data_IF_939000900052
#
_entry.id   IF_939000900052
#
_cell.length_a   1.000
_cell.length_b   1.000
_cell.length_c   1.000
_cell.angle_alpha   90.00
_cell.angle_beta   90.00
_cell.angle_gamma   90.00
#
_symmetry.space_group_name_H-M   'P 1'
#
loop_
_entity.id
_entity.type
_entity.pdbx_description
1 polymer ?
#
# COMPACT_ATOMS: atom_id res chain seq x y z
N UNK A 1 26.57 -8.26 2.52
CA UNK A 1 25.86 -6.59 2.94
C UNK A 1 26.10 -6.04 3.90
N UNK A 2 26.78 -4.64 3.81
CA UNK A 2 26.88 -3.25 4.85
C UNK A 2 26.05 -2.97 5.50
N UNK A 3 26.51 -2.31 6.68
CA UNK A 3 25.71 -1.66 7.61
C UNK A 3 24.92 -0.63 7.33
N UNK A 4 25.39 0.02 5.85
CA UNK A 4 24.91 1.20 5.22
C UNK A 4 23.28 0.36 4.87
N UNK A 5 22.70 -0.74 4.55
CA UNK A 5 21.35 -1.10 3.64
C UNK A 5 20.92 -1.89 4.73
N UNK A 6 21.18 -1.97 6.05
CA UNK A 6 20.35 -2.37 7.24
C UNK A 6 20.02 -1.15 7.76
N UNK A 7 20.45 -0.02 7.85
CA UNK A 7 19.93 1.73 8.71
C UNK A 7 19.16 2.02 7.71
N UNK A 8 19.11 1.74 6.22
CA UNK A 8 18.19 1.94 4.98
C UNK A 8 17.40 1.85 5.42
N UNK A 9 17.25 0.10 5.65
CA UNK A 9 16.02 -0.64 5.64
C UNK A 9 15.13 -0.35 7.57
N UNK A 10 15.90 0.34 8.18
CA UNK A 10 15.37 0.36 9.58
C UNK A 10 14.67 1.76 9.38
N UNK A 11 15.53 2.92 8.61
CA UNK A 11 15.09 4.40 8.24
C UNK A 11 13.60 3.79 7.26
N UNK A 12 13.65 3.04 6.28
CA UNK A 12 12.25 3.10 5.11
C UNK A 12 11.01 2.27 6.50
N UNK A 13 11.75 2.02 7.45
CA UNK A 13 10.36 0.43 8.43
C UNK A 13 10.19 2.01 9.10
N UNK A 14 10.97 2.84 9.94
CA UNK A 14 10.38 3.72 10.90
C UNK A 14 9.57 4.69 9.73
N UNK A 15 10.16 5.29 8.68
CA UNK A 15 9.09 5.90 8.06
C UNK A 15 7.54 5.73 7.65
N UNK A 16 7.70 4.46 7.88
CA UNK A 16 6.79 3.46 6.92
C UNK A 16 5.65 3.57 8.26
N UNK A 17 6.21 3.95 9.61
CA UNK A 17 5.40 3.84 11.27
C UNK A 17 6.22 2.95 12.43
N UNK A 18 7.41 2.38 11.61
CA UNK A 18 7.73 0.95 12.54
C UNK A 18 6.97 0.16 12.91
N UNK A 19 6.68 0.00 14.18
CA UNK A 19 6.06 -0.81 15.34
C UNK A 19 4.34 -0.49 15.48
N UNK A 20 4.48 0.85 15.30
CA UNK A 20 2.86 1.37 15.22
C UNK A 20 1.74 0.72 14.50
N UNK A 21 0.57 0.95 15.45
CA UNK A 21 -0.62 -0.40 14.94
C UNK A 21 -0.65 0.09 13.60
N UNK A 22 -1.26 -0.51 12.52
CA UNK A 22 -1.97 0.06 11.33
C UNK A 22 -2.76 0.94 11.21
N UNK A 23 -3.43 1.89 10.77
CA UNK A 23 -4.61 2.88 10.47
C UNK A 23 -5.44 1.82 9.76
N UNK A 24 -6.16 2.55 9.98
CA UNK A 24 -7.60 1.78 9.15
C UNK A 24 -7.49 1.66 7.45
N UNK A 25 -7.17 3.07 7.02
CA UNK A 25 -6.50 3.43 5.59
C UNK A 25 -5.42 2.53 5.14
N UNK A 26 -4.34 2.64 5.93
CA UNK A 26 -3.09 2.05 5.61
C UNK A 26 -3.74 0.38 5.84
N UNK A 27 -4.40 -0.54 6.10
CA UNK A 27 -4.52 -1.83 6.24
C UNK A 27 -5.78 -1.67 4.67
N UNK A 28 -6.19 -0.90 4.27
CA UNK A 28 -7.31 -0.92 3.02
C UNK A 28 -6.02 -0.69 2.12
N UNK A 29 -5.39 0.01 2.06
CA UNK A 29 -4.07 0.09 1.17
C UNK A 29 -3.57 -0.74 1.10
N UNK A 30 -3.14 -1.13 2.13
CA UNK A 30 -1.63 -2.71 1.75
C UNK A 30 -2.79 -3.84 1.70
N UNK A 31 -4.21 -3.74 1.35
CA UNK A 31 -4.69 -5.11 1.18
C UNK A 31 -4.78 -5.02 -0.87
N UNK A 32 -4.67 -4.20 -1.18
CA UNK A 32 -4.85 -4.07 -3.06
C UNK A 32 -3.80 -2.91 -3.51
N UNK A 33 -2.67 -3.54 -3.54
CA UNK A 33 -1.23 -2.02 -3.67
C UNK A 33 -1.11 -1.84 -5.47
N UNK A 34 -1.56 -3.10 -5.91
CA UNK A 34 -1.97 -3.02 -7.16
C UNK A 34 -3.32 -1.92 -7.85
N UNK A 35 -4.14 -2.22 -6.91
CA UNK A 35 -5.37 -1.37 -7.48
C UNK A 35 -5.11 0.45 -6.50
N UNK A 36 -4.20 0.24 -5.96
CA UNK A 36 -4.44 1.81 -5.57
C UNK A 36 -2.64 2.59 -6.37
N UNK A 37 -2.17 1.85 -6.74
CA UNK A 37 -1.02 2.00 -8.07
C UNK A 37 -1.59 2.61 -9.09
N UNK A 38 -2.76 1.96 -9.53
CA UNK A 38 -3.99 2.13 -10.78
C UNK A 38 -4.72 3.31 -10.61
N UNK A 39 -5.23 3.49 -9.54
CA UNK A 39 -6.35 4.57 -8.96
C UNK A 39 -5.43 5.55 -8.93
N UNK A 40 -4.33 5.70 -8.55
CA UNK A 40 -3.12 6.74 -8.92
C UNK A 40 -2.75 7.63 -10.27
N UNK A 41 -2.20 6.60 -10.84
CA UNK A 41 -1.57 5.99 -12.67
C UNK A 41 -2.69 6.54 -13.41
N UNK A 42 -3.81 6.00 -13.36
CA UNK A 42 -4.82 6.02 -14.28
C UNK A 42 -5.75 7.17 -14.43
N UNK A 43 -6.22 7.94 -13.49
CA UNK A 43 -6.46 9.82 -13.42
C UNK A 43 -5.40 10.63 -14.20
N UNK A 44 -4.27 10.95 -13.75
CA UNK A 44 -3.04 10.96 -14.18
C UNK A 44 -2.58 11.28 -15.67
N UNK A 45 -2.88 9.76 -16.23
CA UNK A 45 -2.45 9.51 -17.57
C UNK A 45 -3.79 10.00 -18.44
N UNK A 46 -4.88 10.06 -17.69
CA UNK A 46 -5.83 10.41 -18.85
C UNK A 46 -5.91 12.10 -18.54
N UNK A 47 -5.87 12.68 -17.76
CA UNK A 47 -5.08 14.31 -17.28
C UNK A 47 -4.13 14.42 -18.27
N UNK A 48 -3.35 13.66 -18.69
CA UNK A 48 -1.97 13.78 -19.12
C UNK A 48 -2.40 14.20 -20.31
N UNK A 49 -3.20 13.15 -21.26
CA UNK A 49 -3.54 13.03 -22.97
C UNK A 49 -4.89 13.91 -22.94
N UNK A 50 -5.24 14.59 -22.23
CA UNK A 50 -6.44 15.85 -22.71
C UNK A 50 -5.43 16.67 -22.52
N UNK A 51 -4.74 17.06 -21.53
CA UNK A 51 -3.82 18.62 -21.32
C UNK A 51 -2.80 18.08 -22.87
N UNK A 52 -2.47 17.36 -23.57
CA UNK A 52 -1.56 17.85 -24.41
C UNK A 52 -2.53 18.37 -25.86
N UNK A 53 -1.73 19.29 -26.09
CA UNK A 53 -2.18 20.04 -27.09
C UNK A 53 -1.51 19.72 -28.58
N UNK A 54 -2.42 19.72 -29.92
CA UNK A 54 -1.73 19.58 -31.23
C UNK A 54 -1.09 20.60 -31.59
N UNK A 55 0.31 20.54 -30.89
CA UNK A 55 1.55 21.14 -30.98
C UNK A 55 2.97 21.01 -30.09
N UNK A 56 1.91 19.96 -29.07
CA UNK A 56 2.75 19.40 -28.54
C UNK A 56 4.06 17.79 -29.00
N UNK A 57 5.05 18.12 -28.62
CA UNK A 57 5.66 17.06 -29.04
C UNK A 57 5.74 15.71 -28.40
N UNK A 58 5.63 14.86 -29.30
CA UNK A 58 5.45 13.07 -28.93
C UNK A 58 6.21 12.93 -27.56
N UNK A 59 7.49 13.88 -27.54
CA UNK A 59 8.67 13.87 -26.18
C UNK A 59 7.83 14.06 -24.63
N UNK A 60 7.13 15.33 -24.88
CA UNK A 60 6.13 15.72 -24.03
C UNK A 60 4.54 14.80 -23.22
N UNK A 61 3.99 14.44 -24.31
CA UNK A 61 2.77 13.60 -23.61
C UNK A 61 4.12 11.99 -23.15
N UNK A 62 4.77 11.59 -23.93
CA UNK A 62 6.12 10.43 -23.39
C UNK A 62 6.25 10.93 -22.19
N UNK A 63 6.65 11.79 -21.33
CA UNK A 63 7.09 12.67 -20.30
C UNK A 63 6.13 13.01 -19.36
N UNK A 64 4.73 12.94 -19.71
CA UNK A 64 3.45 13.31 -18.94
C UNK A 64 2.82 11.96 -18.36
N UNK A 65 2.86 10.74 -19.53
CA UNK A 65 2.52 9.32 -19.27
C UNK A 65 3.38 8.85 -18.64
N UNK A 66 4.85 8.97 -18.79
CA UNK A 66 6.18 8.32 -18.16
C UNK A 66 6.31 8.87 -16.57
N UNK A 67 5.85 10.33 -16.38
CA UNK A 67 5.92 10.61 -14.77
C UNK A 67 4.51 10.27 -13.78
N UNK A 68 3.28 10.31 -14.75
CA UNK A 68 2.09 9.47 -14.06
C UNK A 68 2.26 8.02 -14.21
N UNK A 69 2.23 7.15 -14.67
CA UNK A 69 3.25 5.94 -14.48
C UNK A 69 3.93 5.90 -13.46
N UNK A 70 5.12 6.40 -13.18
CA UNK A 70 5.84 6.58 -12.32
C UNK A 70 5.38 7.25 -10.89
N UNK A 71 4.57 7.93 -10.61
CA UNK A 71 4.15 8.41 -9.50
C UNK A 71 2.63 7.17 -9.04
N UNK A 72 2.34 6.63 -10.16
CA UNK A 72 1.60 5.46 -9.58
C UNK A 72 2.41 4.08 -9.21
N UNK A 73 3.50 3.68 -9.55
CA UNK A 73 4.29 2.72 -9.32
C UNK A 73 5.04 3.34 -7.44
N UNK A 74 5.00 4.34 -7.28
CA UNK A 74 5.47 5.10 -6.11
C UNK A 74 4.57 4.63 -4.75
N UNK A 75 3.46 4.65 -5.22
CA UNK A 75 1.98 4.67 -4.24
C UNK A 75 1.93 3.35 -3.97
N UNK A 76 1.96 2.07 -5.19
CA UNK A 76 1.46 0.68 -5.26
C UNK A 76 2.68 0.25 -4.51
N UNK A 77 4.05 0.74 -4.60
CA UNK A 77 5.22 0.05 -4.09
C UNK A 77 5.26 0.45 -2.65
N UNK A 78 4.71 2.01 -1.83
CA UNK A 78 4.15 1.89 -0.25
C UNK A 78 3.50 1.25 -0.60
N UNK A 79 2.14 0.74 -0.48
CA UNK A 79 1.18 0.28 -0.38
C UNK A 79 1.39 -1.30 -0.21
N UNK A 80 2.44 -2.04 -0.93
CA UNK A 80 2.91 -3.00 -0.89
C UNK A 80 4.13 -3.23 0.19
N UNK A 81 4.91 -2.27 0.36
CA UNK A 81 6.03 -2.09 1.34
C UNK A 81 5.01 -2.27 3.00
N UNK A 82 3.95 -0.88 2.97
CA UNK A 82 2.57 -1.33 4.06
C UNK A 82 2.18 -2.89 4.61
N UNK A 83 2.15 -3.42 3.25
CA UNK A 83 2.08 -4.97 3.49
C UNK A 83 2.47 -5.66 4.12
N UNK A 84 4.19 -5.91 3.69
CA UNK A 84 4.65 -6.24 4.26
C UNK A 84 5.36 -5.88 5.43
N UNK A 85 4.96 -4.82 5.97
CA UNK A 85 4.98 -4.31 7.61
C UNK A 85 4.26 -5.04 8.26
N UNK A 86 3.23 -5.03 7.63
CA UNK A 86 1.64 -5.88 8.23
C UNK A 86 2.06 -6.89 8.97
N UNK A 87 2.31 -7.80 7.78
CA UNK A 87 3.20 -9.27 7.68
C UNK A 87 3.88 -9.81 8.72
N UNK A 88 4.68 -8.79 8.80
CA UNK A 88 6.01 -9.19 9.76
C UNK A 88 5.30 -8.74 11.08
N UNK A 89 4.58 -7.30 11.52
CA UNK A 89 3.68 -7.04 12.77
C UNK A 89 3.38 -8.07 13.18
N UNK A 90 2.32 -8.35 12.15
CA UNK A 90 1.75 -10.38 12.83
C UNK A 90 2.88 -11.58 13.16
N UNK A 91 3.85 -11.42 12.42
CA UNK A 91 4.07 -12.47 12.52
C UNK A 91 5.06 -12.55 13.89
N UNK A 92 5.37 -11.06 14.12
CA UNK A 92 6.45 -10.72 15.56
C UNK A 92 5.10 -11.18 16.76
N UNK A 93 3.65 -11.10 16.79
CA UNK A 93 3.15 -11.35 17.08
C UNK A 93 2.87 -9.89 17.83
N UNK A 94 2.93 -8.66 17.59
CA UNK A 94 2.63 -7.32 18.07
C UNK A 94 1.40 -6.59 17.55
N UNK A 95 0.88 -7.29 16.52
CA UNK A 95 -0.23 -6.67 16.25
C UNK A 95 -1.05 -8.21 15.50
N UNK A 96 -2.66 -8.32 15.88
CA UNK A 96 -3.53 -9.18 15.51
C UNK A 96 -4.62 -8.46 14.58
N UNK A 97 -4.64 -8.95 13.47
CA UNK A 97 -5.72 -8.23 12.24
C UNK A 97 -6.99 -8.48 13.42
N UNK A 98 -7.72 -7.41 13.21
CA UNK A 98 -9.29 -7.21 14.21
C UNK A 98 -9.68 -8.51 12.82
N UNK A 99 -10.19 -9.86 14.10
CA UNK A 99 -10.99 -10.70 13.75
C UNK A 99 -12.50 -10.15 13.58
N UNK A 100 -13.08 -10.50 12.45
CA UNK A 100 -14.41 -9.55 11.59
C UNK A 100 -15.18 -10.34 13.19
N UNK A 101 -15.80 -8.96 13.40
CA UNK A 101 -16.97 -9.23 14.92
C UNK A 101 -18.08 -10.02 14.05
N UNK A 102 -18.14 -11.34 14.18
CA UNK A 102 -19.48 -12.15 13.64
C UNK A 102 -19.00 -13.63 13.51
N UNK A 103 -17.51 -14.04 13.60
CA UNK A 103 -17.28 -15.52 13.52
C UNK A 103 -17.07 -16.20 14.92
N UNK A 104 -18.10 -16.15 15.96
CA UNK A 104 -18.90 -16.44 17.11
C UNK A 104 -19.67 -16.23 17.67
N UNK A 105 -20.95 -16.97 16.84
CA UNK A 105 -21.78 -17.41 17.50
C UNK A 105 -22.59 -18.60 17.05
N UNK A 106 -22.24 -19.25 18.31
CA UNK A 106 -22.12 -21.12 17.78
C UNK A 106 -22.05 -22.21 18.90
N UNK A 107 -21.08 -21.87 19.73
CA UNK A 107 -20.60 -22.46 20.79
C UNK A 107 -21.76 -22.31 22.25
N UNK A 108 -22.95 -22.46 22.15
CA UNK A 108 -23.67 -22.00 23.39
C UNK A 108 -24.00 -23.85 23.81
N UNK A 109 -22.81 -23.90 24.82
CA UNK A 109 -22.73 -25.20 26.37
C UNK A 109 -24.30 -25.11 25.92
N UNK A 110 -24.93 -26.29 26.02
CA UNK A 110 -25.75 -27.42 26.59
C UNK A 110 -24.75 -28.25 27.53
N UNK A 111 -24.50 -28.17 28.07
CA UNK A 111 -24.05 -29.06 29.47
C UNK A 111 -25.46 -29.40 30.17
N UNK A 112 -25.82 -30.82 30.38
CA UNK A 112 -25.98 -31.88 31.27
C UNK A 112 -26.80 -31.08 32.23
N UNK A 113 -27.76 -32.05 32.22
CA UNK A 113 -28.59 -32.20 33.41
C UNK A 113 -29.59 -33.43 33.21
#
# INVERSE_FOLDING_TARGET
MGRKSKDALVAVDRLLGGLEPPTRFQRLVARHPVAVGFAVAVPLILVSLVTVRPGDGIADALFFVGSSAALGAVFGGTAYAERLRQRRLVAQGLYTFPLRPGSGSGLRRRGRS
#
